data_IF_768157168142
#
_entry.id   IF_768157168142
#
_cell.length_a   1.000
_cell.length_b   1.000
_cell.length_c   1.000
_cell.angle_alpha   90.00
_cell.angle_beta   90.00
_cell.angle_gamma   90.00
#
_symmetry.space_group_name_H-M   'P 1'
#
loop_
_entity.id
_entity.type
_entity.pdbx_description
1 polymer ?
#
# COMPACT_ATOMS: atom_id res chain seq x y z
N UNK A 1 29.04 27.15 -26.96
CA UNK A 1 27.69 27.32 -26.12
C UNK A 1 27.28 27.85 -24.97
N UNK A 2 27.00 29.17 -24.65
CA UNK A 2 26.68 29.59 -23.25
C UNK A 2 25.27 30.20 -23.01
N UNK A 3 25.03 28.64 -22.38
CA UNK A 3 23.58 28.73 -21.28
C UNK A 3 23.37 29.42 -20.05
N UNK A 4 23.35 30.78 -20.30
CA UNK A 4 22.85 31.91 -19.14
C UNK A 4 21.63 31.71 -19.03
N UNK A 5 20.59 31.98 -17.78
CA UNK A 5 19.37 31.89 -18.12
C UNK A 5 18.33 31.23 -19.17
N UNK A 6 18.53 29.72 -19.21
CA UNK A 6 18.15 28.42 -20.21
C UNK A 6 18.46 29.38 -21.73
N UNK A 7 18.73 29.97 -21.94
CA UNK A 7 19.00 30.41 -23.74
C UNK A 7 19.96 29.75 -23.88
N UNK A 8 19.66 29.13 -25.12
CA UNK A 8 21.40 28.73 -26.02
C UNK A 8 21.63 29.93 -26.82
N UNK A 9 22.82 29.75 -26.70
CA UNK A 9 23.56 31.27 -27.62
C UNK A 9 25.04 30.05 -28.37
N UNK A 10 24.76 30.66 -29.57
CA UNK A 10 26.13 30.35 -30.40
C UNK A 10 27.08 31.77 -30.09
N UNK A 11 28.18 31.67 -29.32
CA UNK A 11 28.49 32.90 -28.92
C UNK A 11 29.70 33.07 -29.83
N UNK A 12 30.21 32.09 -31.10
CA UNK A 12 30.73 32.17 -32.22
C UNK A 12 30.26 32.98 -33.14
N UNK A 13 28.74 32.73 -33.17
CA UNK A 13 27.97 33.70 -34.66
C UNK A 13 27.71 34.86 -34.15
N UNK A 14 27.75 35.18 -32.28
CA UNK A 14 27.37 35.91 -31.98
C UNK A 14 28.68 37.25 -31.88
N UNK A 15 29.72 37.25 -31.65
CA UNK A 15 31.07 37.75 -32.10
C UNK A 15 31.18 37.99 -33.05
N UNK A 16 31.19 37.13 -34.37
CA UNK A 16 30.81 37.76 -35.74
C UNK A 16 30.77 38.95 -36.47
N UNK A 17 29.55 39.36 -35.61
CA UNK A 17 28.86 40.68 -35.75
C UNK A 17 28.25 40.61 -37.36
N UNK A 18 27.78 39.85 -37.63
CA UNK A 18 27.34 39.88 -39.02
C UNK A 18 25.39 39.63 -39.19
N UNK A 19 25.61 38.75 -40.17
CA UNK A 19 23.85 38.93 -40.01
C UNK A 19 23.29 37.77 -39.39
N UNK A 20 24.54 36.58 -38.86
CA UNK A 20 24.02 35.62 -37.94
C UNK A 20 23.53 35.68 -36.29
N UNK A 21 24.54 37.14 -36.26
CA UNK A 21 24.84 37.44 -34.87
C UNK A 21 23.47 38.11 -34.56
N UNK A 22 22.59 39.14 -35.30
CA UNK A 22 21.27 39.06 -35.14
C UNK A 22 20.28 38.03 -35.06
N UNK A 23 20.34 37.25 -35.67
CA UNK A 23 19.75 35.67 -35.62
C UNK A 23 20.04 35.02 -34.28
N UNK A 24 21.05 35.23 -33.69
CA UNK A 24 21.36 35.15 -32.29
C UNK A 24 20.98 35.76 -30.99
N UNK A 25 20.87 37.30 -31.05
CA UNK A 25 20.51 38.20 -30.50
C UNK A 25 18.79 38.64 -30.34
N UNK A 26 18.19 37.76 -31.53
CA UNK A 26 16.36 37.44 -31.64
C UNK A 26 15.95 36.62 -30.39
N UNK A 27 16.68 35.24 -30.72
CA UNK A 27 16.46 34.73 -29.23
C UNK A 27 16.53 35.00 -28.02
N UNK A 28 17.59 36.50 -27.49
CA UNK A 28 16.84 36.87 -26.39
C UNK A 28 15.77 38.03 -26.45
N UNK A 29 15.94 38.77 -27.35
CA UNK A 29 14.64 39.71 -27.77
C UNK A 29 13.89 39.07 -27.50
N UNK A 30 13.22 37.85 -28.63
CA UNK A 30 12.15 37.38 -28.62
C UNK A 30 11.68 37.20 -27.48
N UNK A 31 12.33 36.37 -26.17
CA UNK A 31 11.77 35.70 -25.01
C UNK A 31 11.27 37.27 -23.99
N UNK A 32 12.30 38.03 -23.92
CA UNK A 32 12.00 39.81 -23.50
C UNK A 32 10.78 40.07 -23.93
N UNK A 33 10.09 40.09 -25.47
CA UNK A 33 9.69 40.80 -25.91
C UNK A 33 8.21 40.16 -25.32
N UNK A 34 8.07 38.66 -25.19
CA UNK A 34 6.95 37.90 -25.06
C UNK A 34 6.70 38.29 -23.22
N UNK A 35 7.47 37.80 -22.92
CA UNK A 35 7.68 38.18 -21.16
C UNK A 35 6.92 39.68 -20.96
N UNK A 36 7.24 40.96 -22.07
CA UNK A 36 6.91 41.94 -22.25
C UNK A 36 5.68 42.11 -22.01
N UNK A 37 5.00 41.10 -23.44
CA UNK A 37 3.71 41.08 -24.12
C UNK A 37 3.17 40.38 -23.13
N UNK A 38 3.27 39.64 -22.04
CA UNK A 38 2.12 38.62 -21.50
C UNK A 38 1.92 39.79 -20.24
N UNK A 39 2.94 40.67 -19.73
CA UNK A 39 2.74 41.68 -18.84
C UNK A 39 1.41 42.61 -18.82
N UNK A 40 1.36 42.83 -20.52
CA UNK A 40 0.39 43.98 -21.52
C UNK A 40 -1.12 43.21 -21.37
N UNK A 41 -0.75 42.11 -22.17
CA UNK A 41 -2.04 41.05 -21.95
C UNK A 41 -2.76 40.32 -20.93
N UNK A 42 -2.65 40.86 -20.16
CA UNK A 42 -2.99 40.15 -18.54
C UNK A 42 -4.74 40.02 -18.47
N UNK A 43 -5.45 40.90 -19.59
CA UNK A 43 -6.96 41.20 -19.67
C UNK A 43 -7.41 40.01 -20.29
N UNK A 44 -6.63 39.42 -21.43
CA UNK A 44 -7.69 38.53 -22.01
C UNK A 44 -6.83 37.03 -22.25
N UNK A 45 -7.39 36.22 -20.99
CA UNK A 45 -6.50 34.79 -21.32
C UNK A 45 -7.57 33.86 -21.50
N UNK A 46 -7.90 33.66 -22.98
CA UNK A 46 -8.65 32.37 -23.36
C UNK A 46 -8.19 31.35 -22.82
N UNK A 47 -8.02 29.95 -22.44
CA UNK A 47 -7.57 29.12 -21.85
C UNK A 47 -6.34 28.13 -22.86
N UNK A 48 -5.51 28.75 -22.95
CA UNK A 48 -4.28 28.03 -23.83
C UNK A 48 -3.41 26.61 -23.07
N UNK A 49 -3.79 25.51 -23.87
CA UNK A 49 -3.49 24.12 -23.76
C UNK A 49 -2.56 23.94 -22.38
N UNK A 50 -2.50 23.57 -21.57
CA UNK A 50 -2.05 23.55 -20.35
C UNK A 50 -1.10 21.79 -20.12
N UNK A 51 -1.64 21.30 -21.37
CA UNK A 51 -1.51 20.11 -21.00
C UNK A 51 0.22 19.63 -21.52
N UNK A 52 1.31 20.41 -21.66
CA UNK A 52 2.33 19.87 -22.12
C UNK A 52 3.93 19.93 -20.84
N UNK A 53 3.24 20.55 -19.97
CA UNK A 53 4.09 20.39 -18.51
C UNK A 53 3.58 19.28 -17.55
N UNK A 54 4.19 18.01 -18.40
CA UNK A 54 4.00 16.79 -17.63
C UNK A 54 4.74 16.79 -16.47
N UNK A 55 5.00 18.30 -15.36
CA UNK A 55 5.93 17.93 -14.41
C UNK A 55 6.17 16.64 -13.57
N UNK A 56 7.30 16.20 -13.56
CA UNK A 56 7.52 14.98 -13.21
C UNK A 56 7.62 15.08 -11.78
N UNK A 57 6.58 15.57 -11.06
CA UNK A 57 6.21 15.20 -9.50
C UNK A 57 6.64 13.96 -8.83
N UNK A 58 6.50 12.80 -9.37
CA UNK A 58 7.48 11.58 -8.84
C UNK A 58 8.38 11.88 -8.32
N UNK A 59 9.67 12.05 -9.37
CA UNK A 59 10.80 13.00 -8.76
C UNK A 59 11.00 13.75 -7.61
N UNK A 60 10.16 14.29 -7.30
CA UNK A 60 10.47 15.37 -6.23
C UNK A 60 9.14 15.14 -5.29
N UNK A 61 9.02 14.37 -5.35
CA UNK A 61 7.94 13.87 -4.28
C UNK A 61 8.49 13.70 -3.18
N UNK A 62 9.49 13.03 -2.84
CA UNK A 62 9.87 12.90 -1.56
C UNK A 62 10.66 14.34 -1.27
N UNK A 63 11.04 14.60 -1.91
CA UNK A 63 11.93 16.18 -1.29
C UNK A 63 10.73 17.00 -0.72
N UNK A 64 9.45 17.11 -1.49
CA UNK A 64 8.15 17.75 -1.53
C UNK A 64 7.78 17.39 0.42
N UNK A 65 7.60 16.06 0.33
CA UNK A 65 7.52 15.34 1.71
C UNK A 65 8.30 15.83 2.51
N UNK A 66 9.91 15.52 2.06
CA UNK A 66 11.03 16.17 3.27
C UNK A 66 10.92 17.57 3.47
N UNK A 67 10.56 18.07 2.84
CA UNK A 67 10.55 19.71 2.80
C UNK A 67 9.03 20.06 3.79
N UNK A 68 7.98 19.51 3.43
CA UNK A 68 6.78 19.81 4.32
C UNK A 68 7.09 19.32 6.05
N UNK A 69 8.26 18.07 6.00
CA UNK A 69 8.38 17.95 7.81
C UNK A 69 9.01 18.77 7.76
N UNK A 70 10.51 18.86 7.67
CA UNK A 70 11.33 20.35 8.24
C UNK A 70 10.07 21.35 8.22
N UNK A 71 9.81 21.59 7.19
CA UNK A 71 8.57 23.18 7.54
C UNK A 71 7.67 22.72 8.75
N UNK A 72 7.32 21.56 9.42
CA UNK A 72 6.43 21.26 10.60
C UNK A 72 7.45 21.19 11.70
N UNK A 73 8.88 20.78 11.70
CA UNK A 73 9.68 20.63 12.59
C UNK A 73 10.09 22.50 12.87
N UNK A 74 10.29 22.90 12.27
CA UNK A 74 10.84 24.34 12.41
C UNK A 74 9.71 25.00 13.04
N UNK A 75 8.45 25.06 12.64
CA UNK A 75 7.31 25.68 13.53
C UNK A 75 7.15 24.80 14.94
N UNK A 76 7.72 23.73 15.01
CA UNK A 76 7.96 23.01 16.43
C UNK A 76 8.63 23.47 17.39
N UNK A 77 10.16 23.34 16.90
CA UNK A 77 11.23 23.87 16.95
C UNK A 77 11.00 25.76 17.61
N UNK A 78 10.28 26.27 16.57
CA UNK A 78 10.42 27.46 17.04
C UNK A 78 9.52 27.81 18.07
N UNK A 79 8.38 26.95 18.38
CA UNK A 79 7.32 27.07 19.76
C UNK A 79 8.61 26.97 20.65
N UNK A 80 8.79 25.77 20.87
CA UNK A 80 9.88 25.03 21.79
C UNK A 80 10.85 26.32 22.15
N UNK A 81 11.59 26.93 21.01
CA UNK A 81 12.24 27.88 21.16
C UNK A 81 11.88 29.33 21.99
N UNK A 82 10.66 29.86 21.57
CA UNK A 82 9.66 30.56 22.09
C UNK A 82 9.76 30.60 23.60
N UNK A 83 9.06 29.27 23.87
CA UNK A 83 8.83 29.12 25.19
C UNK A 83 10.38 28.82 26.22
N UNK A 84 10.96 28.78 26.11
CA UNK A 84 12.74 28.75 26.24
C UNK A 84 13.43 30.00 26.70
N UNK A 85 13.06 30.60 25.44
CA UNK A 85 13.49 32.14 25.43
C UNK A 85 12.58 32.94 26.36
N UNK A 86 11.41 32.89 26.39
CA UNK A 86 10.42 33.44 27.37
C UNK A 86 11.08 33.21 29.21
N UNK A 87 11.44 31.89 29.43
CA UNK A 87 12.50 31.83 30.53
C UNK A 87 13.15 32.28 30.64
N UNK A 88 14.26 32.84 29.68
CA UNK A 88 15.69 33.08 30.07
C UNK A 88 16.09 33.99 31.19
N UNK A 89 14.96 34.98 31.29
CA UNK A 89 15.45 36.24 31.84
C UNK A 89 14.90 35.37 33.59
N UNK A 90 14.32 34.38 33.92
CA UNK A 90 14.28 33.84 35.09
C UNK A 90 15.84 33.00 35.28
N UNK A 91 16.05 31.80 34.09
CA UNK A 91 17.29 30.89 33.91
C UNK A 91 18.05 31.50 33.99
N UNK A 92 18.32 33.15 33.81
CA UNK A 92 19.68 33.99 33.69
C UNK A 92 19.64 34.06 35.21
N UNK A 93 18.57 34.76 35.91
CA UNK A 93 18.85 35.21 37.30
C UNK A 93 19.41 33.94 38.25
N UNK A 94 18.48 32.59 37.79
CA UNK A 94 19.10 30.98 38.72
C UNK A 94 20.46 30.64 38.37
N UNK A 95 20.78 30.78 37.25
CA UNK A 95 22.13 30.69 36.87
C UNK A 95 23.09 31.32 37.66
N UNK A 96 23.28 32.72 37.28
CA UNK A 96 23.98 33.95 37.85
C UNK A 96 23.98 33.38 39.50
N UNK A 97 22.84 33.48 40.05
CA UNK A 97 22.53 32.90 41.55
C UNK A 97 23.57 31.53 41.73
N UNK A 98 23.57 30.62 41.40
CA UNK A 98 23.90 29.46 41.08
C UNK A 98 25.51 29.22 40.97
N UNK A 99 25.99 30.25 39.76
CA UNK A 99 27.30 30.30 39.74
C UNK A 99 27.77 31.14 40.52
N UNK A 100 27.37 32.31 41.68
CA UNK A 100 27.87 33.06 42.53
C UNK A 100 27.84 31.98 43.99
N UNK A 101 27.14 30.75 43.83
CA UNK A 101 27.28 30.03 45.27
C UNK A 101 28.75 29.41 45.51
N UNK A 102 28.83 29.75 46.39
CA UNK A 102 30.34 28.94 46.32
C UNK A 102 30.27 27.53 46.70
N UNK A 103 30.97 27.01 46.41
CA UNK A 103 31.40 25.32 46.30
C UNK A 103 30.69 24.28 47.40
N UNK A 104 29.88 24.10 47.79
CA UNK A 104 29.41 23.72 48.58
C UNK A 104 29.89 21.80 48.68
N UNK A 105 30.88 21.66 49.08
CA UNK A 105 31.51 20.25 48.89
C UNK A 105 30.55 19.08 49.30
N UNK A 106 29.85 19.51 50.76
CA UNK A 106 29.22 18.01 51.17
C UNK A 106 27.64 17.57 50.23
N UNK A 107 27.36 19.16 49.84
CA UNK A 107 26.29 19.19 48.99
C UNK A 107 26.48 18.13 47.83
N UNK A 108 27.38 18.70 46.92
CA UNK A 108 28.04 17.87 46.00
C UNK A 108 28.36 16.06 46.47
N UNK A 109 29.14 16.13 47.54
CA UNK A 109 29.07 14.96 47.43
C UNK A 109 27.63 13.79 48.10
N UNK A 110 26.67 14.37 48.32
CA UNK A 110 25.67 13.62 48.93
C UNK A 110 24.54 13.49 47.35
N UNK A 111 25.16 14.88 46.10
CA UNK A 111 24.32 14.52 45.22
C UNK A 111 24.90 13.48 44.21
N UNK A 112 26.18 13.34 44.62
CA UNK A 112 27.03 11.66 43.69
C UNK A 112 26.75 10.73 44.13
N UNK A 113 26.97 10.82 45.54
CA UNK A 113 26.19 9.69 46.36
C UNK A 113 24.97 8.70 45.53
N UNK A 114 23.83 10.32 45.89
CA UNK A 114 22.95 9.83 45.48
C UNK A 114 22.70 9.63 43.71
N UNK A 115 23.19 9.62 42.75
CA UNK A 115 23.65 9.59 41.71
C UNK A 115 23.89 8.15 41.53
N UNK A 116 25.18 7.85 42.09
CA UNK A 116 25.72 6.57 42.26
C UNK A 116 24.65 5.39 42.76
N UNK A 117 23.70 5.72 43.53
CA UNK A 117 22.87 5.28 43.89
C UNK A 117 21.79 4.96 42.91
N UNK A 118 20.94 5.90 42.25
CA UNK A 118 19.81 5.68 41.78
C UNK A 118 20.59 5.18 40.18
N UNK A 119 21.85 4.95 39.83
CA UNK A 119 22.45 4.03 38.78
C UNK A 119 22.92 2.64 39.58
N UNK A 120 23.31 2.26 40.47
CA UNK A 120 23.13 0.91 41.19
C UNK A 120 21.76 0.36 40.61
N UNK A 121 20.77 1.31 41.62
CA UNK A 121 19.29 0.70 41.27
C UNK A 121 18.62 0.56 40.38
N UNK A 122 19.47 1.16 39.19
CA UNK A 122 18.82 0.84 37.58
C UNK A 122 19.88 -0.19 37.00
N UNK A 123 20.86 -0.24 37.45
CA UNK A 123 21.59 -1.68 36.87
C UNK A 123 20.88 -2.94 37.55
N UNK A 124 20.63 -3.13 38.65
CA UNK A 124 19.62 -3.93 39.48
C UNK A 124 18.27 -4.36 38.91
N UNK A 125 17.57 -3.34 38.16
CA UNK A 125 16.10 -3.17 38.18
C UNK A 125 16.85 -4.06 36.62
N UNK A 126 17.56 -3.70 35.45
CA UNK A 126 17.91 -4.12 34.56
C UNK A 126 18.49 -5.44 34.62
N UNK A 127 19.20 -6.17 35.78
CA UNK A 127 19.78 -7.54 35.63
C UNK A 127 18.54 -8.00 35.85
N UNK A 128 17.91 -7.56 36.45
CA UNK A 128 16.30 -8.24 37.03
C UNK A 128 15.10 -8.77 35.46
N UNK A 129 15.53 -7.52 34.99
CA UNK A 129 14.80 -7.84 33.66
C UNK A 129 15.39 -8.63 32.91
N UNK A 130 16.60 -8.86 32.42
CA UNK A 130 17.28 -9.37 32.36
C UNK A 130 17.10 -11.41 32.35
N UNK A 131 17.11 -11.80 33.45
CA UNK A 131 17.28 -12.59 33.95
C UNK A 131 15.71 -13.20 33.75
N UNK A 132 14.51 -12.43 33.93
CA UNK A 132 13.66 -12.40 33.49
C UNK A 132 13.29 -13.10 31.84
N UNK A 133 13.85 -11.84 31.04
CA UNK A 133 13.73 -12.55 29.71
C UNK A 133 14.26 -13.91 29.33
N UNK A 134 15.54 -13.82 29.95
CA UNK A 134 16.76 -15.33 29.66
C UNK A 134 15.67 -16.67 29.90
N UNK A 135 14.68 -16.39 31.21
CA UNK A 135 13.68 -17.64 31.84
C UNK A 135 12.29 -17.70 30.90
N UNK A 136 12.02 -16.41 29.98
CA UNK A 136 11.32 -16.53 29.20
C UNK A 136 11.77 -17.20 27.74
N UNK A 137 12.67 -16.76 27.65
CA UNK A 137 13.24 -17.36 26.04
C UNK A 137 13.54 -18.97 26.37
N UNK A 138 13.79 -19.08 27.43
CA UNK A 138 14.42 -20.56 27.84
C UNK A 138 12.85 -21.29 27.60
N UNK A 139 12.07 -20.59 28.43
CA UNK A 139 10.80 -21.46 28.11
C UNK A 139 9.66 -21.50 26.83
N UNK A 140 9.82 -20.78 26.10
CA UNK A 140 9.76 -20.10 24.86
C UNK A 140 9.96 -21.32 23.82
N UNK A 141 11.26 -21.39 23.92
CA UNK A 141 12.12 -22.63 23.08
C UNK A 141 11.71 -23.89 23.37
N UNK A 142 11.50 -23.69 24.56
CA UNK A 142 11.33 -25.41 25.08
C UNK A 142 9.32 -25.89 24.47
N UNK A 143 8.59 -25.04 24.29
CA UNK A 143 7.32 -24.58 23.77
C UNK A 143 6.91 -24.99 22.43
N UNK A 144 8.30 -24.06 21.88
CA UNK A 144 8.79 -24.21 20.31
C UNK A 144 8.73 -25.53 20.28
N UNK A 145 9.61 -26.18 20.92
CA UNK A 145 10.51 -27.80 20.28
C UNK A 145 9.48 -28.78 20.33
N UNK A 146 8.31 -28.72 21.77
CA UNK A 146 7.19 -29.47 21.86
C UNK A 146 6.47 -29.35 20.91
N UNK A 147 6.05 -27.87 20.11
CA UNK A 147 5.48 -27.99 19.16
C UNK A 147 5.61 -28.18 17.32
N UNK A 148 6.82 -28.00 17.63
CA UNK A 148 7.35 -28.91 16.06
C UNK A 148 8.11 -30.32 16.32
N UNK A 149 7.65 -30.84 17.47
CA UNK A 149 7.48 -32.47 17.81
C UNK A 149 5.90 -32.91 17.38
N UNK A 150 5.27 -32.15 17.89
CA UNK A 150 3.79 -32.64 17.52
C UNK A 150 3.42 -32.38 16.52
N UNK A 151 3.65 -31.26 15.35
CA UNK A 151 3.93 -31.04 14.17
C UNK A 151 4.25 -32.15 13.19
N UNK A 152 5.54 -32.35 13.18
CA UNK A 152 5.99 -33.54 12.64
C UNK A 152 5.36 -35.01 12.41
N UNK A 153 5.23 -35.36 13.90
CA UNK A 153 4.39 -36.36 13.95
C UNK A 153 3.08 -36.37 13.34
N UNK A 154 2.36 -35.54 13.57
CA UNK A 154 0.93 -34.90 13.06
C UNK A 154 0.75 -35.02 11.50
N UNK A 155 1.66 -34.01 10.45
CA UNK A 155 2.32 -34.52 9.27
C UNK A 155 2.65 -36.01 8.95
N UNK A 156 2.76 -36.78 9.92
CA UNK A 156 3.79 -37.72 9.44
C UNK A 156 2.52 -38.40 9.46
N UNK A 157 1.56 -38.58 10.46
CA UNK A 157 0.17 -39.44 10.45
C UNK A 157 -0.85 -39.38 9.48
N UNK A 158 -0.78 -37.50 8.75
CA UNK A 158 -1.35 -37.52 7.74
C UNK A 158 -1.28 -37.95 6.49
N UNK A 159 0.23 -37.58 6.45
CA UNK A 159 0.87 -38.48 5.51
C UNK A 159 0.66 -40.40 5.02
N UNK A 160 0.43 -40.51 5.86
CA UNK A 160 0.49 -42.11 6.22
C UNK A 160 -1.12 -41.94 5.82
N UNK A 161 -2.06 -41.50 6.53
CA UNK A 161 -3.73 -41.33 6.17
C UNK A 161 -3.90 -41.36 4.34
N UNK A 162 -3.25 -40.43 3.98
CA UNK A 162 -3.24 -39.87 2.75
C UNK A 162 -2.49 -40.91 1.66
N UNK A 163 -1.43 -41.81 2.43
CA UNK A 163 -1.56 -42.75 1.69
C UNK A 163 -2.46 -44.22 1.43
N UNK A 164 -3.09 -44.22 2.18
CA UNK A 164 -4.29 -45.06 2.43
C UNK A 164 -5.75 -45.03 1.49
N UNK A 165 -5.86 -45.88 0.99
CA UNK A 165 -7.08 -45.47 0.04
C UNK A 165 -8.24 -46.18 1.40
N UNK A 166 -9.33 -45.35 0.76
CA UNK A 166 -10.43 -45.73 2.11
C UNK A 166 -10.87 -46.72 1.45
N UNK A 167 -11.23 -47.49 2.62
CA UNK A 167 -11.95 -49.06 2.52
C UNK A 167 -13.51 -49.05 1.65
N UNK A 168 -14.02 -47.72 1.57
CA UNK A 168 -15.28 -48.20 1.57
C UNK A 168 -15.29 -47.51 -0.24
N UNK A 169 -13.99 -46.79 -0.98
CA UNK A 169 -13.55 -46.37 -2.37
C UNK A 169 -14.27 -47.14 -3.63
N UNK A 170 -13.93 -48.70 -3.49
CA UNK A 170 -13.92 -49.56 -4.16
C UNK A 170 -15.69 -49.81 -4.21
N UNK A 171 -16.74 -49.84 -3.37
CA UNK A 171 -18.33 -49.68 -2.79
C UNK A 171 -18.25 -48.49 -3.90
N UNK A 172 -17.99 -47.59 -3.09
CA UNK A 172 -18.57 -46.74 -3.98
C UNK A 172 -18.41 -46.65 -5.70
N UNK A 173 -17.09 -46.60 -5.93
CA UNK A 173 -16.70 -46.76 -7.41
C UNK A 173 -17.53 -47.37 -7.96
N UNK A 174 -18.25 -48.83 -7.84
CA UNK A 174 -19.05 -49.44 -8.29
C UNK A 174 -20.23 -49.33 -8.31
N UNK A 175 -20.58 -48.33 -7.20
CA UNK A 175 -22.42 -48.04 -6.99
C UNK A 175 -21.87 -46.66 -8.15
N UNK A 176 -21.16 -45.72 -8.40
CA UNK A 176 -21.21 -44.99 -9.44
C UNK A 176 -21.46 -45.80 -10.99
N UNK A 177 -20.50 -46.68 -11.28
CA UNK A 177 -20.90 -47.61 -12.43
C UNK A 177 -21.83 -47.57 -12.22
N UNK A 178 -22.63 -48.47 -11.60
CA UNK A 178 -24.07 -49.25 -11.44
C UNK A 178 -25.18 -48.15 -11.93
N UNK A 179 -24.85 -46.66 -11.14
CA UNK A 179 -25.39 -45.72 -11.59
C UNK A 179 -25.47 -45.09 -12.73
N UNK A 180 -24.40 -45.33 -13.24
CA UNK A 180 -24.62 -44.97 -15.25
C UNK A 180 -25.07 -45.38 -15.99
N UNK A 181 -24.96 -47.03 -15.49
CA UNK A 181 -25.87 -47.37 -16.36
C UNK A 181 -27.08 -47.89 -16.48
N UNK A 182 -27.86 -47.44 -14.60
CA UNK A 182 -29.66 -47.01 -15.05
C UNK A 182 -29.69 -45.78 -15.70
N UNK A 183 -28.72 -44.88 -15.54
CA UNK A 183 -29.05 -43.50 -15.77
C UNK A 183 -29.44 -43.37 -17.27
N UNK A 184 -28.20 -44.14 -18.55
CA UNK A 184 -28.99 -44.50 -19.55
C UNK A 184 -29.85 -45.49 -19.77
N UNK A 185 -30.09 -46.42 -19.51
CA UNK A 185 -31.06 -46.91 -19.68
C UNK A 185 -32.48 -46.22 -19.20
N UNK A 186 -32.45 -45.25 -18.23
CA UNK A 186 -33.25 -44.30 -17.58
C UNK A 186 -34.01 -43.35 -18.99
N UNK A 187 -32.56 -42.73 -19.25
CA UNK A 187 -32.69 -41.81 -20.62
C UNK A 187 -33.27 -42.17 -22.04
N UNK A 188 -33.27 -43.59 -22.51
CA UNK A 188 -33.25 -44.17 -23.49
C UNK A 188 -34.83 -44.84 -23.19
N UNK A 189 -35.33 -44.70 -22.12
CA UNK A 189 -37.01 -45.41 -21.70
C UNK A 189 -37.23 -43.48 -21.71
N UNK A 190 -36.88 -42.42 -21.33
CA UNK A 190 -37.44 -41.40 -20.83
C UNK A 190 -38.01 -40.64 -22.42
N UNK A 191 -36.48 -41.12 -23.43
CA UNK A 191 -37.05 -40.32 -24.81
C UNK A 191 -38.04 -41.33 -25.88
N UNK A 192 -37.89 -43.10 -25.68
CA UNK A 192 -38.74 -43.37 -25.81
C UNK A 192 -40.48 -43.22 -25.81
N UNK A 193 -40.52 -43.13 -24.27
CA UNK A 193 -41.66 -42.60 -23.67
C UNK A 193 -42.43 -40.85 -24.40
N UNK A 194 -41.33 -40.57 -24.00
CA UNK A 194 -42.03 -39.23 -24.96
C UNK A 194 -42.26 -38.88 -26.47
N UNK A 195 -41.63 -39.67 -27.39
CA UNK A 195 -41.80 -39.99 -28.15
C UNK A 195 -43.34 -40.65 -28.58
N UNK A 196 -43.40 -41.60 -27.96
CA UNK A 196 -44.66 -42.22 -28.04
C UNK A 196 -45.70 -41.47 -27.45
N UNK A 197 -45.63 -40.48 -26.25
CA UNK A 197 -46.41 -39.90 -25.90
C UNK A 197 -46.54 -38.44 -27.20
N UNK A 198 -45.52 -38.06 -27.63
CA UNK A 198 -46.06 -37.37 -28.66
C UNK A 198 -47.21 -37.74 -29.90
N UNK A 199 -46.87 -39.01 -30.48
CA UNK A 199 -47.81 -39.46 -31.17
C UNK A 199 -49.51 -39.42 -30.82
N UNK A 200 -49.44 -40.21 -29.51
CA UNK A 200 -50.32 -40.13 -29.49
C UNK A 200 -51.19 -38.92 -29.28
N UNK A 201 -50.37 -37.65 -28.65
CA UNK A 201 -50.63 -36.23 -28.97
C UNK A 201 -51.49 -35.96 -30.39
N UNK A 202 -50.41 -36.24 -31.49
CA UNK A 202 -50.47 -36.08 -32.59
C UNK A 202 -52.00 -36.94 -33.03
N UNK A 203 -52.46 -38.02 -32.71
CA UNK A 203 -53.32 -39.14 -32.78
C UNK A 203 -54.78 -38.66 -32.74
N UNK A 204 -54.73 -38.31 -31.54
CA UNK A 204 -55.95 -37.52 -30.43
C UNK A 204 -56.40 -36.15 -31.22
N UNK A 205 -55.30 -35.46 -31.21
CA UNK A 205 -55.48 -34.13 -32.56
C UNK A 205 -56.14 -34.55 -33.58
N UNK A 206 -55.83 -35.36 -34.34
CA UNK A 206 -56.11 -36.29 -35.91
C UNK A 206 -57.85 -36.13 -35.97
N UNK A 207 -58.08 -36.97 -34.56
CA UNK A 207 -59.20 -37.56 -34.39
C UNK A 207 -60.09 -36.69 -33.61
N UNK A 208 -59.50 -35.47 -33.29
CA UNK A 208 -60.66 -34.13 -32.65
C UNK A 208 -60.74 -33.47 -33.92
N UNK A 209 -60.06 -33.71 -34.51
CA UNK A 209 -59.81 -32.57 -35.82
C UNK A 209 -60.89 -33.22 -36.55
N UNK A 210 -61.28 -34.25 -36.88
CA UNK A 210 -61.86 -35.00 -37.51
C UNK A 210 -63.39 -35.11 -37.11
N UNK A 211 -63.73 -35.05 -36.09
CA UNK A 211 -64.49 -35.41 -35.36
C UNK A 211 -65.11 -33.87 -35.03
N UNK A 212 -64.37 -32.87 -35.01
CA UNK A 212 -64.70 -30.99 -35.59
C UNK A 212 -65.37 -31.02 -36.97
N UNK A 213 -64.55 -31.77 -37.94
CA UNK A 213 -65.29 -31.72 -39.55
C UNK A 213 -66.09 -32.46 -39.84
N UNK A 214 -66.69 -33.41 -39.57
CA UNK A 214 -67.92 -33.97 -39.45
C UNK A 214 -68.98 -33.40 -38.49
N UNK A 215 -68.41 -33.28 -37.82
CA UNK A 215 -69.73 -32.10 -37.09
C UNK A 215 -70.09 -30.73 -37.80
N UNK A 216 -69.08 -30.28 -38.21
CA UNK A 216 -69.45 -28.62 -39.01
C UNK A 216 -70.09 -29.07 -40.76
N UNK A 217 -69.78 -30.33 -41.23
CA UNK A 217 -70.67 -30.67 -42.32
C UNK A 217 -71.68 -31.19 -42.04
N UNK A 218 -72.19 -31.35 -40.73
CA UNK A 218 -73.76 -32.04 -40.12
C UNK A 218 -74.49 -30.62 -39.95
N UNK A 219 -73.96 -29.67 -40.37
CA UNK A 219 -74.62 -28.45 -39.50
C UNK A 219 -75.03 -27.51 -41.30
#
# INVERSE_FOLDING_TARGET
>A
QATKAHIKLNTKKLYGADGYAVKELLKVTSVLYNAMKSNVTDDEAEPSDVTSLTFDISSRISDLKASRQLASEITTRGAALYDLLGHEVELRDIRTRAIAKPLEVNELENGIKKSISLAQDDIRKTTQMLDNIASDEANLEAKIDKKKQELERNQKRLRSLESVRPAFMDEYEKLEEELKKVYETYMEKHRNLSYMEQLLDDVNRAEQDRFEVSTSDNV
#
